data_IF_791089699066
#
_entry.id   IF_791089699066
#
_cell.length_a   1.000
_cell.length_b   1.000
_cell.length_c   1.000
_cell.angle_alpha   90.00
_cell.angle_beta   90.00
_cell.angle_gamma   90.00
#
_symmetry.space_group_name_H-M   'P 1'
#
loop_
_entity.id
_entity.type
_entity.pdbx_description
1 polymer ?
#
# COMPACT_ATOMS: atom_id res chain seq x y z
N UNK A 1 -21.72 -4.33 53.04
CA UNK A 1 -22.29 -5.06 52.48
C UNK A 1 -23.17 -5.11 51.11
N UNK A 2 -22.65 -5.36 49.93
CA UNK A 2 -21.34 -5.97 49.07
C UNK A 2 -21.99 -6.91 48.35
N UNK A 3 -22.08 -6.52 47.07
CA UNK A 3 -22.26 -7.53 46.10
C UNK A 3 -22.70 -6.50 44.76
N UNK A 4 -22.01 -6.95 43.36
CA UNK A 4 -20.43 -7.73 42.98
C UNK A 4 -20.83 -7.12 42.23
N UNK A 5 -19.49 -6.33 41.36
CA UNK A 5 -18.89 -6.49 39.93
C UNK A 5 -18.53 -7.28 39.11
N UNK A 6 -18.82 -7.65 37.59
CA UNK A 6 -17.66 -8.61 37.09
C UNK A 6 -18.60 -8.07 35.71
N UNK A 7 -17.80 -7.63 34.79
CA UNK A 7 -16.27 -8.32 34.47
C UNK A 7 -16.21 -8.71 32.69
N UNK A 8 -16.40 -8.11 31.97
CA UNK A 8 -15.62 -8.75 30.63
C UNK A 8 -16.11 -10.10 29.95
N UNK A 9 -16.11 -10.03 28.49
CA UNK A 9 -15.69 -11.20 27.66
C UNK A 9 -16.04 -11.28 26.64
N UNK A 10 -15.37 -10.71 25.59
CA UNK A 10 -15.42 -11.51 23.82
C UNK A 10 -16.60 -11.73 23.51
N UNK A 11 -16.71 -10.97 22.15
CA UNK A 11 -17.23 -11.27 20.95
C UNK A 11 -16.39 -10.37 19.65
N UNK A 12 -15.71 -10.86 19.01
CA UNK A 12 -15.29 -11.01 17.33
C UNK A 12 -16.06 -10.91 16.78
N UNK A 13 -16.61 -9.49 16.35
CA UNK A 13 -17.86 -9.12 15.28
C UNK A 13 -16.77 -9.35 13.93
N UNK A 14 -17.12 -10.32 12.92
CA UNK A 14 -16.23 -10.10 11.72
C UNK A 14 -17.25 -8.89 10.94
N UNK A 15 -16.40 -8.51 10.53
CA UNK A 15 -16.99 -7.19 9.64
C UNK A 15 -17.74 -7.57 8.54
N UNK A 16 -19.14 -7.15 8.91
CA UNK A 16 -20.14 -7.45 8.31
C UNK A 16 -19.77 -7.81 6.95
N UNK A 17 -20.99 -8.51 5.90
CA UNK A 17 -20.97 -8.54 4.52
C UNK A 17 -21.17 -7.59 3.86
N UNK A 18 -21.61 -6.20 4.20
CA UNK A 18 -22.22 -5.02 3.81
C UNK A 18 -20.77 -4.04 3.36
N UNK A 19 -19.77 -4.27 4.31
CA UNK A 19 -18.94 -2.53 4.48
C UNK A 19 -18.42 -2.41 3.61
N UNK A 20 -17.81 -3.01 2.40
CA UNK A 20 -16.74 -3.10 1.37
C UNK A 20 -17.22 -2.71 0.23
N UNK A 21 -18.44 -2.89 -0.59
CA UNK A 21 -19.02 -2.43 -1.50
C UNK A 21 -20.34 -1.81 -1.37
N UNK A 22 -20.52 -1.18 -0.18
CA UNK A 22 -21.73 -0.46 0.27
C UNK A 22 -22.42 0.96 -0.28
N UNK A 23 -20.94 1.80 -0.83
CA UNK A 23 -20.87 3.17 -1.05
C UNK A 23 -20.16 3.44 -2.00
N UNK A 24 -20.90 3.31 -3.74
CA UNK A 24 -21.26 3.98 -4.47
C UNK A 24 -19.92 4.44 -4.85
N UNK A 25 -18.97 4.72 -4.90
CA UNK A 25 -17.53 5.11 -5.18
C UNK A 25 -17.59 5.00 -7.07
N UNK A 26 -17.50 5.74 -7.80
CA UNK A 26 -16.98 5.48 -9.18
C UNK A 26 -15.87 5.50 -8.90
N UNK A 27 -15.09 3.90 -9.67
CA UNK A 27 -13.68 3.97 -9.57
C UNK A 27 -12.96 4.90 -10.30
N UNK A 28 -12.13 5.47 -9.40
CA UNK A 28 -11.22 6.81 -9.97
C UNK A 28 -10.03 6.40 -10.81
N UNK A 29 -10.37 5.80 -11.71
CA UNK A 29 -9.50 4.76 -12.49
C UNK A 29 -8.65 6.10 -13.08
N UNK A 30 -7.27 6.47 -13.76
CA UNK A 30 -6.78 7.45 -14.85
C UNK A 30 -7.14 6.49 -15.82
N UNK A 31 -7.66 7.32 -17.44
CA UNK A 31 -7.98 6.57 -18.51
C UNK A 31 -6.15 6.28 -19.37
N UNK A 32 -6.30 4.98 -18.83
CA UNK A 32 -4.72 4.47 -20.13
C UNK A 32 -5.31 3.50 -21.04
N UNK A 33 -5.69 4.14 -22.15
CA UNK A 33 -5.92 3.61 -23.49
C UNK A 33 -4.78 2.69 -23.57
N UNK A 34 -5.28 1.30 -23.79
CA UNK A 34 -4.30 0.20 -24.20
C UNK A 34 -4.13 0.22 -25.84
N UNK A 35 -2.91 0.68 -26.34
CA UNK A 35 -2.21 0.76 -27.89
C UNK A 35 -1.71 -1.15 -27.92
N UNK A 36 -2.50 -1.46 -28.80
CA UNK A 36 -1.87 -2.79 -29.55
C UNK A 36 -0.90 -2.67 -30.25
N UNK A 37 0.31 -3.11 -30.46
CA UNK A 37 0.82 -4.06 -31.65
C UNK A 37 1.96 -5.15 -31.48
N UNK A 38 1.63 -6.57 -31.70
CA UNK A 38 2.60 -7.45 -31.97
C UNK A 38 3.72 -7.54 -32.89
N UNK A 39 4.72 -8.12 -32.69
CA UNK A 39 5.03 -9.29 -33.70
C UNK A 39 5.11 -10.56 -33.01
N UNK A 40 4.62 -11.45 -33.75
CA UNK A 40 5.03 -13.12 -33.16
C UNK A 40 7.01 -13.49 -33.02
N UNK A 41 7.32 -14.53 -32.57
CA UNK A 41 8.11 -15.20 -33.03
C UNK A 41 7.95 -17.11 -32.16
N UNK A 42 8.27 -17.81 -32.95
CA UNK A 42 8.11 -19.08 -33.03
C UNK A 42 9.26 -19.69 -32.10
N UNK A 43 9.22 -20.54 -31.56
CA UNK A 43 10.15 -22.30 -31.85
C UNK A 43 11.08 -22.32 -30.34
N UNK A 44 10.39 -23.59 -29.44
CA UNK A 44 11.10 -24.76 -29.50
C UNK A 44 11.90 -25.02 -28.91
N UNK A 45 12.43 -25.78 -27.42
CA UNK A 45 12.93 -27.23 -27.18
C UNK A 45 14.43 -26.57 -26.18
N UNK A 46 15.12 -27.09 -25.30
CA UNK A 46 15.54 -28.78 -24.63
C UNK A 46 15.36 -28.96 -23.08
N UNK A 47 15.86 -29.77 -22.55
CA UNK A 47 15.31 -30.29 -21.27
C UNK A 47 16.97 -30.64 -21.39
N UNK A 48 17.08 -31.12 -19.46
CA UNK A 48 17.92 -32.02 -19.05
C UNK A 48 18.03 -31.60 -17.64
N UNK A 49 18.09 -32.82 -16.88
CA UNK A 49 18.27 -33.19 -15.58
C UNK A 49 19.40 -32.80 -14.60
N UNK A 50 19.32 -32.43 -13.25
CA UNK A 50 19.20 -33.57 -11.78
C UNK A 50 20.58 -33.62 -11.37
N UNK A 51 21.00 -33.11 -10.26
CA UNK A 51 21.77 -34.67 -9.20
C UNK A 51 21.60 -33.71 -7.84
N UNK A 52 21.01 -34.51 -6.79
CA UNK A 52 21.20 -34.60 -5.04
C UNK A 52 22.16 -34.94 -4.78
N UNK A 53 22.30 -34.48 -3.63
CA UNK A 53 23.45 -34.86 -2.68
C UNK A 53 22.70 -34.46 -0.99
N UNK A 54 22.40 -35.91 -0.50
CA UNK A 54 22.21 -36.11 0.55
C UNK A 54 23.35 -35.51 1.95
N UNK A 55 23.26 -35.13 2.70
CA UNK A 55 24.53 -34.55 4.03
C UNK A 55 23.28 -34.76 5.40
N UNK A 56 23.64 -35.86 6.17
CA UNK A 56 22.73 -35.90 7.08
C UNK A 56 23.95 -35.37 8.56
N UNK A 57 23.99 -34.45 9.08
CA UNK A 57 24.08 -34.05 10.41
C UNK A 57 23.00 -34.04 11.42
N UNK A 58 22.91 -34.60 12.49
CA UNK A 58 22.37 -34.34 13.56
C UNK A 58 23.37 -33.37 14.94
N UNK A 59 22.98 -32.39 15.22
CA UNK A 59 23.58 -31.92 16.56
C UNK A 59 23.18 -30.17 17.14
N UNK A 60 22.77 -30.79 18.68
CA UNK A 60 22.29 -29.51 19.33
C UNK A 60 20.75 -28.67 19.10
N UNK A 61 19.91 -28.61 19.32
CA UNK A 61 18.87 -27.97 20.37
C UNK A 61 19.23 -26.68 21.46
N UNK A 62 19.86 -25.89 20.72
CA UNK A 62 20.28 -24.82 22.05
C UNK A 62 19.26 -23.69 21.31
N UNK A 63 18.45 -23.42 22.47
CA UNK A 63 17.22 -21.90 21.98
C UNK A 63 18.51 -21.11 21.65
N UNK A 64 18.44 -20.63 20.57
CA UNK A 64 18.88 -19.15 20.06
C UNK A 64 17.46 -18.45 19.45
N UNK A 65 17.69 -17.32 20.96
CA UNK A 65 16.88 -16.08 20.48
C UNK A 65 17.98 -15.37 18.95
N UNK A 66 17.53 -15.72 18.37
CA UNK A 66 17.76 -15.15 16.60
C UNK A 66 17.02 -13.64 16.49
N UNK A 67 17.72 -12.95 17.37
CA UNK A 67 18.16 -11.62 16.44
C UNK A 67 18.70 -11.28 15.06
N UNK A 68 17.56 -11.67 13.96
CA UNK A 68 17.77 -11.73 13.11
C UNK A 68 18.50 -10.11 12.37
N UNK A 69 19.72 -10.06 12.53
CA UNK A 69 20.71 -8.75 11.72
C UNK A 69 21.31 -9.51 11.17
N UNK A 70 20.12 -9.88 9.82
CA UNK A 70 20.61 -10.39 8.07
C UNK A 70 21.40 -8.62 7.73
N UNK A 71 22.66 -9.39 7.57
CA UNK A 71 23.35 -8.15 6.21
C UNK A 71 23.25 -8.76 4.89
N UNK A 72 21.47 -8.97 4.57
CA UNK A 72 21.09 -9.05 3.82
C UNK A 72 20.69 -7.33 3.13
N UNK A 73 21.44 -6.86 1.72
CA UNK A 73 21.03 -5.64 1.50
C UNK A 73 19.26 -5.70 1.33
N UNK A 74 18.62 -4.66 1.76
CA UNK A 74 17.23 -4.76 1.71
C UNK A 74 16.86 -5.10 -0.05
N UNK A 75 16.10 -5.69 -0.28
CA UNK A 75 15.44 -6.12 -1.76
C UNK A 75 15.08 -4.87 -2.53
N UNK A 76 15.04 -3.72 -2.35
CA UNK A 76 15.26 -2.69 -2.88
C UNK A 76 16.01 -1.78 -3.04
N UNK A 77 17.04 -1.76 -2.04
CA UNK A 77 18.01 -1.27 -2.07
C UNK A 77 18.32 -0.36 -1.24
N UNK A 78 17.13 0.05 -0.35
CA UNK A 78 16.75 1.21 0.00
C UNK A 78 16.40 0.62 1.67
N UNK A 79 17.13 1.07 2.60
CA UNK A 79 16.22 0.31 3.84
C UNK A 79 15.80 0.89 4.57
N UNK A 80 14.57 0.58 5.62
CA UNK A 80 13.59 0.77 5.88
C UNK A 80 13.79 1.58 7.55
N UNK A 81 13.69 3.03 7.41
CA UNK A 81 14.05 4.41 8.48
C UNK A 81 13.71 3.17 9.95
N UNK A 82 14.83 2.96 10.17
CA UNK A 82 14.33 2.53 12.00
C UNK A 82 13.98 3.60 13.08
N UNK A 83 14.34 4.84 13.00
CA UNK A 83 13.93 5.76 14.16
C UNK A 83 13.25 7.37 12.67
N UNK A 84 12.57 8.33 14.09
CA UNK A 84 11.80 9.35 13.27
C UNK A 84 13.56 10.03 13.18
N UNK A 85 12.63 10.80 12.16
CA UNK A 85 14.75 11.89 12.09
C UNK A 85 14.52 13.21 12.64
N UNK A 86 14.38 12.73 13.96
CA UNK A 86 14.08 14.36 14.69
C UNK A 86 13.28 15.53 14.24
N UNK A 87 12.02 15.16 13.48
CA UNK A 87 10.99 16.54 12.67
C UNK A 87 9.88 16.75 13.49
N UNK A 88 10.30 15.93 14.40
CA UNK A 88 8.68 16.22 15.63
C UNK A 88 7.91 14.78 15.23
N UNK A 89 8.26 13.85 14.14
CA UNK A 89 7.80 12.56 14.15
C UNK A 89 7.93 11.41 15.19
N UNK A 90 7.24 10.63 15.38
CA UNK A 90 7.22 9.46 15.89
C UNK A 90 7.15 8.18 15.24
N UNK A 91 7.71 7.21 15.23
CA UNK A 91 7.37 5.96 14.64
C UNK A 91 6.03 4.92 15.22
N UNK A 92 5.52 5.23 14.83
CA UNK A 92 4.18 3.90 15.35
C UNK A 92 3.72 2.77 14.84
N UNK A 93 4.13 2.40 13.49
CA UNK A 93 4.03 1.18 12.92
C UNK A 93 5.21 1.08 11.68
N UNK A 94 5.98 -0.02 11.85
CA UNK A 94 6.94 -0.71 10.83
C UNK A 94 7.14 -1.88 10.11
N UNK A 95 7.49 -2.26 8.94
CA UNK A 95 7.28 -3.06 8.62
C UNK A 95 7.90 -4.02 7.20
N UNK A 96 9.30 -4.76 7.64
CA UNK A 96 10.19 -4.68 6.58
C UNK A 96 10.18 -6.51 5.91
N UNK A 97 8.83 -7.41 6.58
CA UNK A 97 8.60 -9.01 5.72
C UNK A 97 9.04 -9.30 6.16
N UNK A 98 10.16 -9.65 6.93
CA UNK A 98 11.08 -10.70 7.42
C UNK A 98 10.90 -11.52 7.38
N UNK A 99 9.93 -11.94 7.41
CA UNK A 99 8.80 -13.40 8.29
C UNK A 99 8.30 -13.96 6.69
N UNK A 100 9.13 -15.13 6.76
CA UNK A 100 8.83 -15.71 5.27
C UNK A 100 7.40 -16.88 5.33
N UNK A 101 6.45 -16.46 4.81
CA UNK A 101 4.81 -16.88 4.78
C UNK A 101 5.12 -18.23 3.76
N UNK A 102 4.25 -19.53 4.00
CA UNK A 102 3.58 -19.99 3.08
C UNK A 102 2.76 -19.65 1.85
N UNK A 103 2.19 -20.14 1.16
CA UNK A 103 1.19 -19.71 0.34
C UNK A 103 -0.10 -19.35 0.72
N UNK A 104 -0.63 -18.29 0.98
CA UNK A 104 -2.07 -18.35 1.57
C UNK A 104 -1.86 -18.10 3.52
N UNK A 105 -0.72 -18.29 3.59
CA UNK A 105 -0.03 -18.57 5.24
C UNK A 105 0.01 -16.68 5.58
N UNK A 106 0.25 -15.78 4.59
CA UNK A 106 0.05 -13.92 5.00
C UNK A 106 -0.69 -13.92 6.51
N UNK A 107 -2.33 -14.20 6.16
CA UNK A 107 -2.95 -13.85 6.97
C UNK A 107 -2.83 -14.36 8.37
N UNK A 108 -2.46 -15.19 8.51
CA UNK A 108 -2.04 -16.18 9.60
C UNK A 108 -0.77 -16.07 10.26
N UNK A 109 -0.06 -15.74 9.70
CA UNK A 109 1.44 -15.42 10.14
C UNK A 109 1.81 -13.37 10.41
N UNK A 110 1.03 -13.00 10.14
CA UNK A 110 0.72 -11.56 10.42
C UNK A 110 -0.67 -10.61 10.87
N UNK A 111 -1.56 -11.59 11.25
CA UNK A 111 -2.73 -11.32 11.44
C UNK A 111 -2.54 -10.46 13.03
N UNK A 112 -1.61 -10.24 13.87
CA UNK A 112 -1.32 -9.06 14.64
C UNK A 112 -0.84 -8.16 14.53
N UNK A 113 -0.62 -7.59 12.86
CA UNK A 113 0.04 -6.78 12.23
C UNK A 113 -0.56 -5.86 11.44
N UNK A 114 -1.52 -7.09 10.25
CA UNK A 114 -2.43 -6.38 9.23
C UNK A 114 -3.65 -7.45 9.43
N UNK A 115 -4.84 -6.52 8.94
CA UNK A 115 -6.13 -6.84 8.47
C UNK A 115 -5.74 -7.43 7.19
N UNK A 116 -6.52 -8.31 6.24
CA UNK A 116 -6.70 -8.80 4.97
C UNK A 116 -7.83 -8.69 4.65
N UNK A 117 -7.90 -8.25 3.21
CA UNK A 117 -9.26 -8.13 2.53
C UNK A 117 -9.34 -9.84 1.81
N UNK A 118 -10.43 -10.29 2.08
CA UNK A 118 -10.97 -11.62 1.26
C UNK A 118 -12.33 -11.80 1.55
N UNK A 119 -12.82 -12.73 0.27
CA UNK A 119 -14.24 -13.26 -0.03
C UNK A 119 -14.94 -12.47 -0.53
N UNK A 120 -14.88 -10.89 -0.83
CA UNK A 120 -16.11 -9.86 -1.40
C UNK A 120 -15.16 -9.37 -2.52
N UNK A 121 -15.93 -8.42 -3.75
CA UNK A 121 -15.34 -7.96 -4.94
C UNK A 121 -14.52 -7.09 -4.63
N UNK A 122 -13.76 -7.09 -5.45
CA UNK A 122 -12.59 -5.70 -5.41
C UNK A 122 -13.56 -4.51 -6.05
N UNK A 123 -12.27 -3.08 -5.78
CA UNK A 123 -13.57 -1.46 -6.09
C UNK A 123 -13.95 -1.68 -7.13
N UNK A 124 -13.36 -2.42 -8.55
CA UNK A 124 -13.90 -2.06 -10.02
C UNK A 124 -15.27 -3.19 -9.54
N UNK A 125 -15.07 -3.98 -8.96
CA UNK A 125 -16.54 -4.98 -8.93
C UNK A 125 -16.40 -5.92 -9.97
N UNK A 126 -14.95 -6.40 -10.56
CA UNK A 126 -14.69 -7.50 -11.64
C UNK A 126 -14.16 -8.70 -10.94
N UNK A 127 -13.09 -8.13 -10.11
CA UNK A 127 -12.56 -9.37 -9.19
C UNK A 127 -12.93 -9.22 -7.66
N UNK A 128 -12.33 -10.07 -7.44
CA UNK A 128 -12.25 -10.21 -5.62
C UNK A 128 -11.00 -10.36 -4.92
N UNK A 129 -11.18 -9.64 -3.51
CA UNK A 129 -9.96 -10.09 -2.76
C UNK A 129 -9.90 -11.22 -2.20
N UNK A 130 -8.60 -11.97 -2.32
CA UNK A 130 -8.34 -13.36 -1.73
C UNK A 130 -7.04 -12.85 -0.96
N UNK A 131 -6.78 -13.40 0.49
CA UNK A 131 -5.42 -13.77 1.44
C UNK A 131 -4.54 -14.34 0.44
N UNK A 132 -5.42 -15.66 -0.48
CA UNK A 132 -4.30 -16.25 -1.12
C UNK A 132 -3.40 -15.49 -2.41
N UNK A 133 -3.61 -14.53 -2.46
CA UNK A 133 -2.97 -13.19 -3.38
C UNK A 133 -1.50 -12.70 -2.51
N UNK A 134 -1.50 -12.60 -1.16
CA UNK A 134 -0.87 -12.26 -0.20
C UNK A 134 0.34 -13.28 0.20
N UNK A 135 1.44 -13.54 -0.08
CA UNK A 135 2.80 -14.05 0.20
C UNK A 135 3.50 -13.13 0.73
N UNK A 136 4.44 -13.22 1.92
CA UNK A 136 5.49 -12.54 2.61
C UNK A 136 7.21 -13.64 2.36
N UNK A 137 8.52 -12.54 1.32
CA UNK A 137 9.26 -13.52 1.27
C UNK A 137 10.20 -13.05 1.08
N UNK A 138 11.40 -13.28 1.05
CA UNK A 138 12.79 -12.30 0.71
C UNK A 138 12.38 -11.00 1.07
N UNK A 139 11.81 -10.40 2.02
CA UNK A 139 12.44 -9.48 2.85
C UNK A 139 11.10 -8.25 2.13
N UNK A 140 10.07 -8.72 1.63
CA UNK A 140 8.99 -8.21 1.08
C UNK A 140 7.63 -8.83 1.16
N UNK A 141 7.03 -8.09 0.98
CA UNK A 141 5.08 -8.36 0.79
C UNK A 141 5.10 -8.38 -0.95
N UNK A 142 4.66 -9.88 -1.25
CA UNK A 142 4.13 -9.81 -2.18
C UNK A 142 2.83 -9.74 -3.19
N UNK A 143 2.05 -9.26 -3.25
CA UNK A 143 0.90 -9.21 -3.56
C UNK A 143 0.85 -9.87 -4.95
N UNK A 144 0.81 -11.04 -5.15
CA UNK A 144 0.54 -11.41 -6.54
C UNK A 144 -0.87 -11.30 -7.78
N UNK A 145 -1.16 -10.31 -8.41
CA UNK A 145 -2.30 -10.53 -9.30
C UNK A 145 -2.44 -11.22 -10.31
N UNK A 146 -3.39 -11.42 -10.66
CA UNK A 146 -4.00 -12.37 -11.59
C UNK A 146 -4.81 -12.94 -12.07
N UNK A 147 -5.58 -13.01 -12.97
CA UNK A 147 -6.90 -13.79 -13.75
C UNK A 147 -6.66 -14.79 -14.05
N UNK A 148 -7.78 -15.56 -12.85
CA UNK A 148 -7.92 -17.33 -13.23
C UNK A 148 -8.55 -17.71 -14.38
N UNK A 149 -7.84 -19.10 -14.45
CA UNK A 149 -8.32 -19.65 -16.02
C UNK A 149 -9.58 -19.61 -16.08
N UNK A 150 -10.73 -19.73 -15.07
CA UNK A 150 -11.91 -19.23 -15.16
C UNK A 150 -12.42 -17.95 -15.36
N UNK A 151 -11.74 -17.21 -15.53
CA UNK A 151 -11.68 -15.38 -16.02
C UNK A 151 -11.90 -14.66 -14.63
N UNK A 152 -11.71 -15.29 -13.67
CA UNK A 152 -11.84 -13.95 -12.18
C UNK A 152 -10.88 -13.69 -11.56
N UNK A 153 -10.93 -12.71 -11.96
CA UNK A 153 -9.35 -11.26 -11.46
C UNK A 153 -9.21 -11.79 -9.63
N UNK A 154 -7.80 -11.94 -9.47
CA UNK A 154 -8.23 -11.97 -8.04
C UNK A 154 -6.75 -10.63 -7.22
N UNK A 155 -7.19 -10.26 -6.29
CA UNK A 155 -7.30 -9.00 -6.23
C UNK A 155 -6.47 -9.07 -4.90
N UNK A 156 -4.99 -8.32 -3.86
CA UNK A 156 -4.99 -8.24 -3.06
C UNK A 156 -5.40 -7.17 -1.91
N UNK A 157 -5.53 -6.91 -0.68
CA UNK A 157 -5.63 -5.98 0.60
C UNK A 157 -5.06 -6.41 1.48
N UNK A 158 -4.68 -5.03 2.04
CA UNK A 158 -3.78 -4.72 3.32
C UNK A 158 -4.26 -3.59 4.06
N UNK A 159 -4.57 -3.30 5.49
CA UNK A 159 -4.64 -2.25 6.06
C UNK A 159 -3.75 -2.46 7.55
N UNK A 160 -2.40 -1.95 7.78
CA UNK A 160 -1.65 -2.09 8.54
C UNK A 160 -2.67 -2.01 10.12
N UNK A 161 -2.24 -2.34 11.24
CA UNK A 161 -3.06 -2.82 12.06
C UNK A 161 -1.48 -1.30 13.29
N UNK A 162 -1.85 -0.20 13.45
CA UNK A 162 -1.25 0.45 14.33
C UNK A 162 -1.52 0.27 15.57
N UNK A 163 -0.46 -0.46 16.73
CA UNK A 163 -0.13 -1.13 17.88
C UNK A 163 -1.19 -2.42 17.97
N UNK A 164 -1.57 -3.09 16.31
CA UNK A 164 -2.26 -4.18 16.74
C UNK A 164 -3.91 -3.99 16.33
N UNK A 165 -4.11 -2.21 16.58
CA UNK A 165 -5.66 -1.77 16.81
C UNK A 165 -6.24 -1.70 15.34
N UNK A 166 -7.51 -1.79 15.10
CA UNK A 166 -8.23 -1.10 14.31
C UNK A 166 -8.08 0.19 14.00
N UNK A 167 -7.95 0.96 13.38
CA UNK A 167 -8.80 2.39 13.11
C UNK A 167 -7.02 3.42 12.85
N UNK A 168 -7.14 4.51 12.44
CA UNK A 168 -6.57 4.91 12.25
C UNK A 168 -6.18 6.35 12.29
N UNK A 169 -5.20 7.92 11.93
CA UNK A 169 -4.39 8.47 12.69
C UNK A 169 -5.13 10.16 12.03
N UNK A 170 -5.55 11.24 13.07
CA UNK A 170 -6.07 12.34 12.62
C UNK A 170 -5.11 13.29 11.86
N UNK A 171 -3.72 12.60 11.48
CA UNK A 171 -2.63 13.38 11.00
C UNK A 171 -1.23 12.34 10.96
N UNK A 172 -0.58 12.07 10.11
CA UNK A 172 0.42 11.15 9.78
C UNK A 172 1.54 11.50 8.73
N UNK A 173 2.41 10.47 8.76
CA UNK A 173 3.66 10.52 7.94
C UNK A 173 3.86 9.21 7.19
N UNK A 174 3.03 8.70 6.34
CA UNK A 174 2.82 7.06 5.81
C UNK A 174 3.99 7.33 4.27
N UNK A 175 4.68 6.21 4.91
CA UNK A 175 5.87 5.78 3.81
C UNK A 175 5.74 4.60 3.06
N UNK A 176 5.81 4.44 1.99
CA UNK A 176 6.20 2.83 1.80
C UNK A 176 6.84 2.85 0.24
N UNK A 177 7.68 1.30 0.38
CA UNK A 177 8.69 1.28 -0.47
C UNK A 177 8.10 0.12 -1.33
N UNK A 178 7.68 0.69 -2.66
CA UNK A 178 7.04 -0.35 -3.70
C UNK A 178 7.68 -0.56 -5.29
N UNK A 179 7.71 -1.90 -5.87
CA UNK A 179 7.00 -1.29 -7.42
C UNK A 179 6.15 -2.75 -7.66
N UNK A 180 5.87 -2.74 -9.26
CA UNK A 180 5.00 -3.37 -9.57
C UNK A 180 5.53 -3.84 -10.59
N UNK A 181 5.11 -5.34 -11.03
CA UNK A 181 5.01 -5.74 -12.81
C UNK A 181 4.02 -4.87 -13.46
N UNK A 182 4.53 -4.55 -14.98
CA UNK A 182 3.04 -4.30 -15.70
C UNK A 182 2.27 -5.26 -15.92
N UNK A 183 0.69 -5.23 -15.46
CA UNK A 183 -0.50 -6.16 -15.35
C UNK A 183 -1.25 -5.68 -15.98
N UNK A 184 -1.60 -6.12 -17.37
CA UNK A 184 -2.71 -5.37 -18.32
C UNK A 184 -4.50 -5.66 -16.99
N UNK A 185 -4.84 -4.54 -17.21
CA UNK A 185 -6.26 -4.53 -16.34
C UNK A 185 -6.00 -4.19 -14.96
N UNK A 186 -4.92 -4.44 -14.27
CA UNK A 186 -4.39 -4.47 -12.88
C UNK A 186 -4.10 -2.98 -12.22
N UNK A 187 -4.29 -2.37 -11.23
CA UNK A 187 -3.81 -1.00 -10.34
C UNK A 187 -4.14 -1.62 -9.02
N UNK A 188 -3.15 -0.53 -8.57
CA UNK A 188 -3.09 0.00 -6.89
C UNK A 188 -3.82 1.30 -6.65
N UNK A 189 -4.29 1.19 -5.45
CA UNK A 189 -4.36 2.23 -4.54
C UNK A 189 -3.61 2.23 -3.48
N UNK A 190 -2.47 3.11 -2.72
CA UNK A 190 -2.46 3.32 -1.52
C UNK A 190 -3.55 4.48 -0.75
N UNK A 191 -4.36 4.18 -0.04
CA UNK A 191 -4.99 4.89 0.42
C UNK A 191 -5.48 5.67 1.80
N UNK A 192 -5.29 6.71 2.05
CA UNK A 192 -6.12 7.09 3.83
C UNK A 192 -7.51 7.04 3.38
N UNK A 193 -8.18 6.03 4.18
CA UNK A 193 -9.76 5.83 4.24
C UNK A 193 -9.97 5.66 5.53
N UNK A 194 -11.58 6.71 5.50
CA UNK A 194 -12.13 6.85 6.62
C UNK A 194 -12.40 5.59 7.64
N UNK A 195 -12.03 5.82 8.89
CA UNK A 195 -12.20 4.70 10.24
C UNK A 195 -13.64 4.18 9.78
N UNK A 196 -14.93 5.84 9.85
CA UNK A 196 -16.41 5.82 10.14
C UNK A 196 -16.51 4.96 8.58
N UNK A 197 -15.76 4.81 7.49
CA UNK A 197 -16.31 4.56 6.17
C UNK A 197 -16.83 5.56 4.95
N UNK A 198 -17.38 6.70 5.29
CA UNK A 198 -17.94 7.51 5.20
C UNK A 198 -17.15 8.48 4.10
N UNK A 199 -17.08 8.39 2.79
CA UNK A 199 -16.12 9.07 1.57
C UNK A 199 -16.34 10.41 2.02
N UNK A 200 -17.12 11.30 2.51
CA UNK A 200 -17.14 12.52 2.52
C UNK A 200 -16.12 13.13 3.79
N UNK A 201 -15.63 12.36 4.67
CA UNK A 201 -14.66 12.22 5.53
C UNK A 201 -13.16 12.30 4.90
N UNK A 202 -13.06 11.91 3.58
CA UNK A 202 -12.28 12.47 2.57
C UNK A 202 -11.48 11.23 2.24
N UNK A 203 -10.81 11.24 1.32
CA UNK A 203 -9.94 9.99 0.29
C UNK A 203 -8.46 10.27 -0.05
N UNK A 204 -7.70 9.71 0.06
CA UNK A 204 -6.08 10.55 -0.25
C UNK A 204 -5.51 9.30 -1.05
N UNK A 205 -5.17 9.02 -2.39
CA UNK A 205 -4.53 8.32 -2.89
C UNK A 205 -3.44 8.41 -3.51
N UNK A 206 -1.96 7.97 -2.66
CA UNK A 206 -1.06 8.22 -3.22
C UNK A 206 0.02 7.06 -2.83
N UNK A 207 0.94 6.27 -3.78
CA UNK A 207 0.73 6.40 -5.26
C UNK A 207 -0.95 5.23 -5.48
N UNK A 208 -1.65 5.91 -6.73
CA UNK A 208 -2.56 5.67 -7.60
C UNK A 208 -1.98 5.28 -8.61
N UNK A 209 -2.27 3.94 -9.50
CA UNK A 209 -2.37 3.63 -11.06
C UNK A 209 -2.33 2.36 -11.69
N UNK A 210 -2.31 2.46 -12.80
CA UNK A 210 -2.03 0.79 -13.61
C UNK A 210 -0.41 0.54 -12.78
N UNK A 211 -0.94 -0.62 -12.43
CA UNK A 211 0.54 -1.77 -12.10
C UNK A 211 1.33 -1.29 -13.28
N UNK A 212 2.56 -1.03 -13.28
CA UNK A 212 3.74 -0.40 -14.53
C UNK A 212 3.62 0.30 -14.54
N UNK A 213 2.53 1.91 -14.41
CA UNK A 213 2.07 2.86 -15.33
C UNK A 213 3.03 3.69 -13.99
N UNK A 214 3.01 5.12 -14.79
CA UNK A 214 2.93 6.33 -13.57
C UNK A 214 2.16 6.74 -12.44
N UNK A 215 2.69 6.69 -11.26
CA UNK A 215 2.12 6.80 -10.01
C UNK A 215 1.08 8.27 -10.48
N UNK A 216 -0.11 8.09 -9.82
CA UNK A 216 -0.61 9.22 -9.40
C UNK A 216 -0.66 9.70 -8.18
N UNK A 217 -1.12 11.10 -7.83
CA UNK A 217 -1.68 11.46 -6.31
C UNK A 217 -2.63 11.96 -6.71
N UNK A 218 -3.95 11.60 -6.16
CA UNK A 218 -5.22 11.82 -6.06
C UNK A 218 -6.08 12.56 -4.54
N UNK A 219 -6.42 13.82 -4.32
CA UNK A 219 -7.17 14.04 -3.46
C UNK A 219 -8.52 14.29 -4.01
N UNK A 220 -9.48 13.37 -2.87
CA UNK A 220 -10.55 13.85 -3.28
C UNK A 220 -10.99 14.70 -2.06
N UNK A 221 -12.39 15.66 -2.91
CA UNK A 221 -12.68 16.78 -2.26
C UNK A 221 -13.93 16.24 -1.10
N UNK A 222 -13.86 16.97 -0.05
CA UNK A 222 -14.56 16.33 1.43
C UNK A 222 -15.82 16.19 0.93
N UNK A 223 -16.43 17.79 0.40
CA UNK A 223 -18.17 17.68 0.37
C UNK A 223 -18.78 16.87 -0.98
N UNK A 224 -17.76 16.86 -1.87
CA UNK A 224 -18.42 15.73 -2.98
C UNK A 224 -17.20 15.08 -3.45
N UNK A 225 -16.91 13.44 -2.77
CA UNK A 225 -16.06 13.25 -3.10
C UNK A 225 -15.66 12.19 -4.52
N UNK A 226 -16.96 12.63 -5.05
CA UNK A 226 -16.49 11.91 -6.33
C UNK A 226 -15.80 13.31 -7.52
N UNK A 227 -15.37 13.98 -7.37
CA UNK A 227 -14.28 14.86 -7.68
C UNK A 227 -12.93 15.13 -6.65
N UNK A 228 -12.11 14.84 -7.82
CA UNK A 228 -10.70 14.97 -7.46
C UNK A 228 -10.24 17.04 -6.96
N UNK A 229 -10.01 17.06 -6.14
CA UNK A 229 -9.70 18.55 -5.29
C UNK A 229 -7.83 18.79 -5.62
N UNK A 230 -7.26 18.08 -5.69
CA UNK A 230 -5.75 17.56 -6.89
C UNK A 230 -5.90 16.14 -7.15
N UNK A 231 -5.27 16.37 -8.46
CA UNK A 231 -5.13 15.07 -9.14
C UNK A 231 -3.65 15.92 -9.78
N UNK A 232 -3.04 14.55 -9.72
CA UNK A 232 -1.31 14.73 -10.68
C UNK A 232 -0.94 13.67 -11.11
N UNK A 233 -0.65 13.28 -12.38
CA UNK A 233 0.30 11.94 -12.63
C UNK A 233 1.79 12.46 -12.58
N UNK A 234 2.55 11.67 -11.67
CA UNK A 234 4.13 11.68 -11.38
C UNK A 234 4.73 11.28 -12.23
N UNK A 235 6.22 11.84 -12.59
CA UNK A 235 7.35 10.95 -13.71
C UNK A 235 7.62 9.50 -13.14
N UNK A 236 7.35 9.30 -12.12
CA UNK A 236 7.82 8.07 -11.24
C UNK A 236 7.00 6.98 -11.86
N UNK A 237 7.78 5.85 -12.22
CA UNK A 237 6.79 4.84 -12.95
C UNK A 237 7.09 3.61 -11.83
N UNK A 238 5.68 3.05 -11.65
CA UNK A 238 5.13 2.11 -10.42
C UNK A 238 6.02 0.47 -10.76
N UNK A 239 6.28 0.79 -12.19
CA UNK A 239 7.38 -0.34 -12.57
C UNK A 239 8.80 -0.55 -12.09
N UNK A 240 9.11 0.91 -11.37
CA UNK A 240 10.36 0.82 -10.41
C UNK A 240 10.52 0.75 -9.02
N UNK A 241 10.98 0.50 -8.36
CA UNK A 241 11.26 1.01 -6.91
C UNK A 241 11.44 1.96 -6.82
N UNK A 242 10.43 3.24 -5.81
CA UNK A 242 10.38 4.23 -5.07
C UNK A 242 9.81 4.35 -3.68
N UNK A 243 10.14 4.61 -2.81
CA UNK A 243 9.67 5.50 -1.81
C UNK A 243 8.50 6.52 -1.93
N UNK A 244 7.61 6.03 -1.90
CA UNK A 244 6.39 6.91 -1.82
C UNK A 244 5.63 7.19 -0.42
N UNK A 245 6.23 8.73 -0.02
CA UNK A 245 4.93 9.62 1.27
C UNK A 245 3.98 10.56 0.92
N UNK A 246 3.02 10.22 2.34
CA UNK A 246 1.95 11.61 2.10
C UNK A 246 2.79 11.46 3.51
N UNK A 247 2.75 13.23 4.03
CA UNK A 247 2.85 13.91 5.22
C UNK A 247 1.65 14.37 5.06
N UNK A 248 0.97 14.45 5.86
CA UNK A 248 -0.81 14.73 6.14
C UNK A 248 -0.91 15.49 7.66
N UNK A 249 -0.81 16.74 7.93
CA UNK A 249 -0.66 18.01 9.25
C UNK A 249 -2.18 18.36 8.85
N UNK A 250 -2.56 18.87 9.99
CA UNK A 250 -3.64 19.59 10.03
C UNK A 250 -4.29 21.04 8.77
N UNK A 251 -2.69 21.39 8.57
CA UNK A 251 -2.63 22.67 8.00
C UNK A 251 -2.14 22.07 6.34
N UNK A 252 -1.56 21.34 6.46
CA UNK A 252 -0.85 21.26 4.88
C UNK A 252 -0.86 19.37 4.52
N UNK A 253 -1.02 18.71 3.48
CA UNK A 253 -0.48 17.36 3.07
C UNK A 253 0.85 18.02 1.91
N UNK A 254 1.50 16.98 2.03
CA UNK A 254 2.86 16.94 1.46
C UNK A 254 2.81 15.25 0.63
N UNK A 255 3.40 15.22 -0.04
CA UNK A 255 3.22 14.08 -0.97
C UNK A 255 4.93 14.21 -1.93
N UNK A 256 5.40 12.80 -1.35
CA UNK A 256 7.19 12.91 -1.75
C UNK A 256 7.17 11.48 -2.77
N UNK A 257 8.28 11.70 -3.70
CA UNK A 257 8.65 10.45 -4.27
C UNK A 257 10.27 10.54 -3.89
N UNK A 258 11.27 9.46 -3.42
CA UNK A 258 12.27 9.56 -2.72
C UNK A 258 12.96 10.48 -2.10
N UNK A 259 11.70 11.02 -1.25
CA UNK A 259 12.13 12.61 -0.38
C UNK A 259 12.71 13.70 -1.46
N UNK A 260 11.86 13.04 -2.35
CA UNK A 260 11.97 14.93 -3.42
C UNK A 260 9.84 14.87 -3.03
N UNK A 261 9.84 16.31 -2.92
CA UNK A 261 8.07 16.40 -3.04
C UNK A 261 7.73 16.91 -4.23
N UNK A 262 6.44 16.22 -4.52
CA UNK A 262 6.19 16.37 -5.93
C UNK A 262 4.62 16.96 -6.27
N UNK A 263 4.14 17.41 -4.81
CA UNK A 263 2.72 17.79 -4.78
C UNK A 263 2.78 18.48 -3.29
N UNK A 264 2.22 19.43 -3.23
CA UNK A 264 1.29 19.81 -1.94
C UNK A 264 0.13 20.40 -1.85
N UNK A 265 -0.74 20.13 -0.50
CA UNK A 265 -2.21 21.28 -0.95
C UNK A 265 -2.41 21.54 0.77
N UNK A 266 -3.31 22.49 0.95
CA UNK A 266 -4.36 22.89 1.83
C UNK A 266 -5.76 22.57 1.62
N UNK A 267 -6.18 22.11 0.67
CA UNK A 267 -7.18 21.98 0.05
C UNK A 267 -7.65 20.37 0.36
N UNK A 268 -8.82 20.37 0.87
CA UNK A 268 -9.70 18.70 1.00
C UNK A 268 -9.02 18.27 2.13
N UNK A 269 -8.10 18.75 3.16
CA UNK A 269 -7.45 17.97 4.23
C UNK A 269 -8.56 17.86 5.03
N UNK A 270 -8.14 16.10 4.99
CA UNK A 270 -9.51 15.12 6.05
C UNK A 270 -9.52 15.74 7.41
N UNK A 271 -10.03 15.85 8.07
CA UNK A 271 -10.29 16.02 9.79
C UNK A 271 -10.51 14.86 10.43
N UNK A 272 -10.95 13.48 9.85
CA UNK A 272 -11.58 12.27 10.28
C UNK A 272 -10.24 11.56 10.81
N UNK A 273 -10.42 10.34 11.45
CA UNK A 273 -9.76 9.79 11.32
C UNK A 273 -9.39 8.86 10.13
N UNK A 274 -8.33 8.59 9.57
CA UNK A 274 -8.24 7.97 8.27
C UNK A 274 -7.40 6.55 8.81
N UNK A 275 -7.25 5.33 8.51
CA UNK A 275 -6.26 4.33 8.29
C UNK A 275 -6.18 4.40 6.95
N UNK A 276 -5.03 3.85 6.72
CA UNK A 276 -3.92 3.51 5.76
C UNK A 276 -4.45 2.29 5.18
N UNK A 277 -4.63 1.89 3.63
CA UNK A 277 -4.96 0.94 3.14
C UNK A 277 -4.25 0.82 1.91
N UNK A 278 -4.01 -0.36 1.51
CA UNK A 278 -3.03 -0.82 0.12
C UNK A 278 -3.90 -1.76 -0.76
N UNK A 279 -4.80 -1.23 -1.71
CA UNK A 279 -5.37 -2.42 -2.37
C UNK A 279 -4.56 -2.58 -3.88
N UNK A 280 -4.70 -3.73 -4.23
CA UNK A 280 -4.16 -3.70 -5.49
C UNK A 280 -5.49 -4.68 -6.82
N UNK A 281 -6.38 -4.39 -7.37
CA UNK A 281 -7.01 -5.13 -7.90
C UNK A 281 -7.56 -4.98 -9.50
N UNK A 282 -8.39 -5.38 -10.38
CA UNK A 282 -8.89 -5.17 -10.99
C UNK A 282 -9.23 -3.75 -11.29
N UNK A 283 -8.82 -2.94 -12.82
CA UNK A 283 -9.21 -2.07 -13.01
C UNK A 283 -10.21 -1.59 -13.29
N UNK A 284 -11.24 -1.03 -14.20
CA UNK A 284 -12.61 -1.32 -15.12
C UNK A 284 -12.45 -2.06 -16.32
N UNK A 285 -13.31 -3.25 -16.42
CA UNK A 285 -13.57 -3.88 -17.25
C UNK A 285 -13.11 -5.16 -16.84
N UNK A 286 -12.58 -6.37 -17.49
CA UNK A 286 -12.22 -7.38 -17.18
C UNK A 286 -10.76 -7.93 -17.65
N UNK A 287 -9.65 -8.01 -16.88
CA UNK A 287 -8.25 -8.12 -17.17
C UNK A 287 -8.38 -9.03 -17.65
N UNK A 288 -7.33 -9.79 -18.80
CA UNK A 288 -7.46 -11.39 -19.39
C UNK A 288 -6.85 -11.75 -18.56
N UNK A 289 -6.94 -13.27 -19.04
CA UNK A 289 -6.62 -14.73 -18.51
C UNK A 289 -5.43 -14.73 -18.40
N UNK A 290 -4.73 -13.93 -19.06
CA UNK A 290 -2.98 -14.08 -19.29
C UNK A 290 -2.59 -12.88 -18.31
N UNK A 291 -3.11 -12.15 -17.55
CA UNK A 291 -2.54 -10.65 -16.39
C UNK A 291 -2.43 -12.00 -15.51
N UNK A 292 -0.81 -12.09 -14.93
CA UNK A 292 -0.49 -12.82 -13.97
C UNK A 292 1.26 -11.46 -13.82
N UNK A 293 1.37 -11.41 -12.30
CA UNK A 293 2.10 -10.49 -12.06
C UNK A 293 2.00 -10.14 -10.43
N UNK A 294 3.13 -9.09 -10.04
CA UNK A 294 2.94 -8.99 -8.57
C UNK A 294 3.56 -7.63 -7.82
N UNK A 295 2.72 -6.81 -7.33
CA UNK A 295 2.94 -5.30 -6.28
C UNK A 295 3.98 -6.25 -5.30
N UNK A 296 5.08 -5.66 -5.27
CA UNK A 296 6.36 -5.50 -3.97
C UNK A 296 6.41 -5.04 -3.43
N UNK A 297 6.13 -4.85 -2.04
CA UNK A 297 6.49 -4.09 -0.86
C UNK A 297 7.58 -4.65 -0.38
N UNK A 298 8.76 -3.43 -0.10
CA UNK A 298 10.17 -3.69 0.83
C UNK A 298 9.34 -3.70 2.08
N UNK A 299 9.18 -2.20 2.15
CA UNK A 299 8.73 -1.93 3.66
C UNK A 299 7.84 -0.92 3.79
N UNK A 300 7.68 -0.66 4.78
CA UNK A 300 5.98 0.03 4.95
C UNK A 300 6.33 1.08 6.54
N UNK A 301 5.98 2.25 6.55
CA UNK A 301 5.99 2.95 7.95
C UNK A 301 4.82 3.91 8.16
N UNK A 302 4.93 3.71 9.42
CA UNK A 302 3.82 4.93 9.82
C UNK A 302 4.66 5.50 11.31
N UNK A 303 4.54 7.12 10.69
CA UNK A 303 4.46 8.09 11.88
C UNK A 303 3.37 8.87 12.47
N UNK A 304 3.47 9.26 13.71
CA UNK A 304 2.33 10.43 14.03
C UNK A 304 3.27 11.29 14.28
N UNK A 305 2.36 12.94 14.61
CA UNK A 305 3.13 13.81 15.52
C UNK A 305 3.84 13.36 16.94
N UNK A 306 4.57 13.87 17.26
CA UNK A 306 5.29 13.00 18.30
C UNK A 306 4.86 13.76 19.61
N UNK A 307 4.94 13.29 21.12
CA UNK A 307 3.71 13.88 21.83
C UNK A 307 4.55 15.24 22.48
N UNK A 308 3.35 16.32 21.97
CA UNK A 308 3.29 17.95 21.74
C UNK A 308 4.36 18.47 21.11
N UNK A 309 4.50 17.53 19.57
CA UNK A 309 4.97 18.37 18.88
C UNK A 309 4.15 18.80 17.44
N UNK A 310 4.37 19.38 17.16
CA UNK A 310 3.65 20.29 15.51
C UNK A 310 4.64 20.15 14.10
N UNK A 311 4.47 18.38 13.50
CA UNK A 311 5.42 18.57 12.73
C UNK A 311 4.65 19.77 11.61
N UNK A 312 5.55 20.14 10.48
CA UNK A 312 5.60 20.61 9.36
C UNK A 312 5.45 19.47 8.46
N UNK A 313 4.55 19.93 7.21
CA UNK A 313 4.68 18.83 5.62
C UNK A 313 5.79 19.66 5.18
N UNK A 314 6.60 18.74 4.64
CA UNK A 314 7.87 19.52 3.67
C UNK A 314 7.76 19.74 2.84
N UNK A 315 8.63 21.11 2.41
CA UNK A 315 8.15 21.71 1.27
C UNK A 315 9.59 21.87 -0.02
N UNK A 316 9.26 22.04 -1.06
CA UNK A 316 10.12 21.63 -1.86
C UNK A 316 11.51 22.35 -1.96
N UNK A 317 12.72 21.87 -1.87
CA UNK A 317 14.40 21.88 -1.90
C UNK A 317 14.15 23.26 -2.59
N UNK A 318 13.52 23.66 -4.13
CA UNK A 318 14.31 23.79 -4.81
C UNK A 318 13.78 25.70 -5.40
N UNK A 319 13.69 26.16 -4.06
CA UNK A 319 13.27 27.98 -4.23
C UNK A 319 11.78 27.94 -4.81
N UNK A 320 11.17 27.24 -5.06
CA UNK A 320 9.63 26.94 -5.93
C UNK A 320 8.81 27.65 -4.61
N UNK A 321 8.37 28.75 -5.01
CA UNK A 321 7.06 29.16 -4.39
C UNK A 321 5.94 28.26 -3.76
N UNK A 322 5.61 27.62 -3.29
CA UNK A 322 4.64 26.72 -2.54
C UNK A 322 3.62 27.78 -1.92
N UNK A 323 2.13 28.43 -2.52
CA UNK A 323 1.66 29.02 -2.72
C UNK A 323 1.12 28.59 -0.82
N UNK A 324 0.59 30.01 -0.02
CA UNK A 324 0.42 29.82 1.38
C UNK A 324 -1.27 28.94 1.48
N UNK A 325 -1.87 29.18 0.33
CA UNK A 325 -3.05 28.04 0.02
C UNK A 325 -3.27 27.74 -1.30
N UNK A 326 -3.85 26.38 -1.42
CA UNK A 326 -4.41 26.05 -2.55
C UNK A 326 -3.31 24.40 -2.71
N UNK A 327 -4.02 24.46 -4.09
CA UNK A 327 -2.98 22.84 -4.39
C UNK A 327 -1.73 23.21 -5.32
N UNK A 328 -0.59 22.46 -5.15
CA UNK A 328 0.33 23.27 -6.00
C UNK A 328 1.10 21.89 -6.68
N UNK A 329 1.74 21.53 -7.61
CA UNK A 329 2.91 20.41 -7.70
C UNK A 329 4.02 20.95 -8.36
N UNK A 330 4.65 20.60 -8.26
CA UNK A 330 6.08 20.69 -8.77
C UNK A 330 6.12 20.90 -10.44
N UNK A 331 6.84 21.81 -11.63
CA UNK A 331 6.67 22.10 -12.37
C UNK A 331 8.15 20.98 -12.20
N UNK A 332 8.19 19.53 -12.67
CA UNK A 332 8.78 18.53 -13.07
C UNK A 332 9.90 19.16 -14.14
N UNK A 333 11.04 19.77 -13.87
CA UNK A 333 11.71 20.16 -15.08
C UNK A 333 12.35 19.12 -15.74
N UNK A 334 11.90 18.68 -16.92
CA UNK A 334 12.45 17.51 -17.69
C UNK A 334 13.74 17.47 -17.66
N UNK A 335 14.06 15.88 -17.76
CA UNK A 335 15.77 15.49 -17.14
C UNK A 335 16.59 16.45 -18.48
N UNK A 336 17.80 17.10 -18.08
CA UNK A 336 18.63 17.28 -19.35
C UNK A 336 19.68 16.28 -19.54
#
# INVERSE_FOLDING_TARGET
MGSRVTGFGDGFRPVDDRSAAGHGAPPAHGAGFARHRFPLRTGARRVVLAAAALAIAAGAVAASTTSATGDGVDPSGVTMPTTSDGSGWERVFSEDFALTTPKGGFEADYGDRFSVYHGFADTAGTGRYQSSTLTAHDGMLDMRLRTTRGGTPLAGGVVPLVDGQWGGQTSGRYSIRMKSDEVDGYGVAVLLWSDENVWEDGEVDFPEGALGAPAFLNVHCLEDPAEKCVQYETEASLADWHTYTIEWTPARMSFLIDDQVVGTTTESIPTSRMHLVVQAGSNDGQPPKSADGSLLIDWMTIDVPADGAEPEASLPSDDSAVPDEGSWTADMAAPQ
#
